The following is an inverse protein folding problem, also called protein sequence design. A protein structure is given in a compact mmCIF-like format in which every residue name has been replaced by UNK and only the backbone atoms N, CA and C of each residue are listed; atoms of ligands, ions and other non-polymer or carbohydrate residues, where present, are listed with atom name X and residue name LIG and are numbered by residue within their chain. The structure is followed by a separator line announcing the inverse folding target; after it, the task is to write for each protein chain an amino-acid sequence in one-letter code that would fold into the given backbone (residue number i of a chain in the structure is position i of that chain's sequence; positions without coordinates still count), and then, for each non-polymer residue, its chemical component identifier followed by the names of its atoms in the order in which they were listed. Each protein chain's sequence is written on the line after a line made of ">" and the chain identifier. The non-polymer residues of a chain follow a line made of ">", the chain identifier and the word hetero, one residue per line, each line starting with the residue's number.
data_IF_233355617468
#
_entry.id   IF_233355617468
#
_cell.length_a   1.000
_cell.length_b   1.000
_cell.length_c   1.000
_cell.angle_alpha   90.00
_cell.angle_beta   90.00
_cell.angle_gamma   90.00
#
_symmetry.space_group_name_H-M   'P 1'
#
loop_
_entity.id
_entity.type
_entity.pdbx_description
1 polymer ?
#
# COMPACT_ATOMS: atom_id res chain seq x y z
N UNK A 1 0.03 9.39 15.18
CA UNK A 1 1.22 8.53 14.64
C UNK A 1 2.03 8.57 13.66
N UNK A 2 3.51 8.42 13.45
CA UNK A 2 4.10 8.72 12.12
C UNK A 2 4.51 7.42 11.45
N UNK A 3 4.12 7.01 10.06
CA UNK A 3 4.69 5.71 9.85
C UNK A 3 5.50 6.18 8.49
N UNK A 4 6.71 5.53 8.45
CA UNK A 4 7.36 5.51 6.89
C UNK A 4 7.19 4.00 6.15
N UNK A 5 6.62 4.33 4.98
CA UNK A 5 6.51 3.51 4.37
C UNK A 5 6.92 3.26 2.89
N UNK A 6 7.61 2.79 2.41
CA UNK A 6 8.29 1.93 0.98
C UNK A 6 7.23 1.92 0.13
N UNK A 7 6.86 2.84 -1.34
CA UNK A 7 5.83 2.68 -1.75
C UNK A 7 6.85 3.43 -3.18
N UNK A 8 6.02 2.46 -4.32
CA UNK A 8 6.49 3.19 -6.18
C UNK A 8 5.78 4.76 -6.35
N UNK A 9 6.37 5.28 -5.64
CA UNK A 9 5.93 6.68 -6.63
C UNK A 9 6.15 6.95 -7.81
N UNK A 10 5.43 8.21 -8.33
CA UNK A 10 5.25 8.47 -9.42
C UNK A 10 6.93 8.89 -10.45
N UNK A 11 7.53 8.55 -11.39
CA UNK A 11 8.68 9.09 -11.25
C UNK A 11 8.84 10.52 -11.93
N UNK A 12 9.23 11.35 -11.12
CA UNK A 12 9.52 12.82 -11.46
C UNK A 12 10.21 13.25 -12.74
N UNK A 13 10.91 12.42 -13.80
CA UNK A 13 11.73 12.99 -14.45
C UNK A 13 11.17 12.52 -15.80
N UNK A 14 10.35 11.65 -15.71
CA UNK A 14 9.19 11.07 -17.16
C UNK A 14 7.51 11.65 -16.67
N UNK A 15 7.43 11.89 -15.69
CA UNK A 15 6.11 11.80 -14.86
C UNK A 15 5.34 10.74 -15.54
N UNK A 16 6.11 9.51 -14.93
CA UNK A 16 5.25 8.51 -14.87
C UNK A 16 4.92 7.80 -16.22
N UNK A 17 5.93 8.17 -17.41
CA UNK A 17 5.21 7.66 -18.74
C UNK A 17 6.60 6.52 -18.82
N UNK A 18 7.48 6.34 -18.43
CA UNK A 18 8.59 6.02 -18.70
C UNK A 18 9.22 5.61 -19.69
N UNK A 19 9.11 7.11 -20.26
CA UNK A 19 9.98 7.95 -21.59
C UNK A 19 10.82 8.42 -21.00
N UNK A 20 12.11 8.46 -21.86
CA UNK A 20 12.76 9.60 -21.57
C UNK A 20 12.35 11.06 -22.04
N UNK A 21 12.56 11.96 -21.01
CA UNK A 21 12.29 13.44 -21.34
C UNK A 21 12.09 14.02 -22.45
N UNK A 22 11.17 14.54 -23.29
CA UNK A 22 10.83 14.95 -24.52
C UNK A 22 10.76 13.65 -25.40
N UNK A 23 10.29 12.46 -24.91
CA UNK A 23 10.02 11.53 -25.78
C UNK A 23 8.83 11.03 -25.20
N UNK A 24 7.45 10.13 -25.91
CA UNK A 24 6.72 9.63 -25.40
C UNK A 24 6.34 8.14 -26.28
N UNK A 25 5.89 7.59 -25.20
CA UNK A 25 5.40 6.02 -25.43
C UNK A 25 4.56 5.85 -27.10
N UNK A 26 5.41 5.25 -27.85
CA UNK A 26 4.52 5.14 -28.81
C UNK A 26 3.17 3.54 -29.13
N UNK A 27 1.97 3.61 -29.61
CA UNK A 27 1.80 2.52 -29.88
C UNK A 27 2.37 1.24 -30.53
N UNK A 28 2.11 0.19 -29.71
CA UNK A 28 2.55 -0.65 -30.37
C UNK A 28 1.96 -1.47 -31.94
N UNK A 29 2.69 -1.62 -32.64
CA UNK A 29 2.52 -1.65 -34.48
C UNK A 29 1.79 -3.10 -34.09
N UNK A 30 2.65 -4.15 -33.27
CA UNK A 30 2.04 -5.64 -33.58
C UNK A 30 0.38 -6.00 -33.07
N UNK A 31 -0.26 -4.89 -32.12
CA UNK A 31 -1.20 -5.18 -31.13
C UNK A 31 -2.10 -3.80 -31.37
N UNK A 32 -1.77 -2.94 -32.22
CA UNK A 32 -2.45 -1.44 -32.74
C UNK A 32 -2.86 -0.87 -31.45
N UNK A 33 -2.08 -1.32 -30.22
CA UNK A 33 -2.72 -0.24 -29.02
C UNK A 33 -3.47 -1.35 -28.16
N UNK A 34 -4.08 -2.77 -28.51
CA UNK A 34 -4.89 -3.45 -28.18
C UNK A 34 -4.26 -4.00 -26.65
N UNK A 35 -2.82 -4.42 -26.64
CA UNK A 35 -2.29 -5.05 -25.89
C UNK A 35 -2.46 -6.53 -25.71
N UNK A 36 -3.18 -6.98 -26.81
CA UNK A 36 -3.62 -8.66 -27.12
C UNK A 36 -3.86 -8.55 -28.70
N UNK A 37 -3.65 -9.98 -29.00
CA UNK A 37 -3.26 -10.33 -30.15
C UNK A 37 -3.95 -11.51 -30.74
N UNK A 38 -4.80 -11.63 -31.59
CA UNK A 38 -6.09 -12.83 -31.84
C UNK A 38 -4.98 -13.83 -32.77
N UNK A 39 -4.67 -14.80 -32.48
CA UNK A 39 -4.00 -16.22 -33.26
C UNK A 39 -5.09 -17.13 -33.64
N UNK A 40 -5.55 -16.75 -35.12
CA UNK A 40 -6.16 -17.96 -35.34
C UNK A 40 -5.68 -19.42 -36.11
N UNK A 41 -6.00 -20.34 -35.04
CA UNK A 41 -5.60 -21.81 -35.59
C UNK A 41 -6.51 -22.78 -36.08
N UNK A 42 -7.08 -22.85 -37.50
CA UNK A 42 -8.18 -23.65 -37.61
C UNK A 42 -9.47 -22.71 -37.46
N UNK A 43 -10.46 -23.69 -36.84
CA UNK A 43 -11.29 -23.33 -36.09
C UNK A 43 -11.87 -22.24 -34.88
N UNK A 44 -10.38 -22.41 -34.38
CA UNK A 44 -10.18 -21.73 -32.41
C UNK A 44 -9.23 -20.30 -33.10
N UNK A 45 -9.92 -19.41 -32.18
CA UNK A 45 -9.12 -17.99 -32.11
C UNK A 45 -9.09 -17.86 -30.95
N UNK A 46 -7.85 -17.98 -30.60
CA UNK A 46 -7.18 -17.65 -29.04
C UNK A 46 -6.77 -16.04 -28.79
N UNK A 47 -6.87 -15.29 -27.64
CA UNK A 47 -6.52 -13.90 -27.25
C UNK A 47 -5.49 -14.25 -26.45
N UNK A 48 -4.00 -13.96 -26.74
CA UNK A 48 -2.92 -13.80 -26.44
C UNK A 48 -1.92 -12.47 -26.06
N UNK A 49 -1.74 -12.61 -24.81
CA UNK A 49 -1.11 -11.43 -24.91
C UNK A 49 -0.49 -10.78 -25.78
N UNK A 50 0.02 -9.94 -25.91
CA UNK A 50 1.33 -8.98 -27.06
C UNK A 50 2.57 -9.46 -26.70
N UNK A 51 3.41 -10.43 -27.22
CA UNK A 51 4.82 -10.35 -26.64
C UNK A 51 5.49 -9.42 -26.96
N UNK A 52 5.36 -8.53 -27.70
CA UNK A 52 6.51 -7.19 -28.42
C UNK A 52 6.03 -6.08 -27.07
N UNK A 53 4.36 -5.84 -26.74
CA UNK A 53 3.98 -4.56 -25.90
C UNK A 53 3.72 -5.37 -24.16
N UNK A 54 4.21 -6.93 -24.35
CA UNK A 54 3.57 -7.48 -22.86
C UNK A 54 2.09 -7.31 -22.24
N UNK A 55 1.23 -7.08 -23.18
CA UNK A 55 0.05 -6.53 -22.66
C UNK A 55 -0.07 -4.92 -22.48
N UNK A 56 1.13 -4.16 -22.80
CA UNK A 56 0.98 -2.47 -22.50
C UNK A 56 -0.22 -1.91 -23.14
N UNK A 57 0.07 -2.23 -24.79
CA UNK A 57 -0.51 -1.47 -25.92
C UNK A 57 0.41 -0.48 -26.79
N UNK A 58 1.22 -0.42 -25.87
CA UNK A 58 2.63 0.59 -25.93
C UNK A 58 3.99 0.14 -25.95
N UNK A 59 5.30 0.63 -26.92
CA UNK A 59 6.21 0.31 -26.53
C UNK A 59 6.90 2.09 -25.95
N UNK A 60 7.79 1.44 -25.27
CA UNK A 60 8.90 3.05 -24.82
C UNK A 60 10.09 2.64 -25.98
N UNK A 61 10.61 3.07 -26.62
CA UNK A 61 12.16 3.11 -27.35
C UNK A 61 13.01 3.77 -26.71
N UNK A 62 12.53 4.91 -25.95
CA UNK A 62 14.26 5.57 -25.05
C UNK A 62 13.34 5.83 -23.77
N UNK A 63 13.84 4.26 -22.83
CA UNK A 63 13.51 4.29 -21.57
C UNK A 63 14.39 5.25 -20.65
N UNK A 64 13.56 6.10 -19.59
CA UNK A 64 14.06 7.33 -18.71
C UNK A 64 15.04 6.18 -17.72
N UNK A 65 16.12 6.98 -17.65
CA UNK A 65 17.09 6.55 -17.16
C UNK A 65 16.99 6.44 -15.62
N UNK A 66 16.10 7.27 -15.25
CA UNK A 66 15.55 7.68 -13.95
C UNK A 66 14.82 6.34 -12.97
N UNK A 67 14.08 5.96 -14.17
CA UNK A 67 13.28 4.54 -13.36
C UNK A 67 13.15 3.31 -14.32
N UNK A 68 14.26 3.96 -15.49
CA UNK A 68 14.67 2.20 -16.64
C UNK A 68 13.39 1.87 -16.79
N UNK A 69 12.80 2.96 -17.59
CA UNK A 69 11.15 2.98 -18.00
C UNK A 69 9.70 2.05 -17.44
N UNK A 70 9.92 2.16 -16.36
CA UNK A 70 8.96 1.59 -15.15
C UNK A 70 7.95 2.86 -14.96
N UNK A 71 8.47 3.94 -14.93
CA UNK A 71 7.71 5.38 -14.54
C UNK A 71 7.17 5.10 -13.60
N UNK A 72 8.01 4.58 -12.42
CA UNK A 72 7.66 4.48 -11.08
C UNK A 72 9.18 4.34 -10.43
N UNK A 73 9.34 4.94 -9.13
CA UNK A 73 10.47 4.68 -8.60
C UNK A 73 10.41 4.84 -7.25
N UNK A 74 10.86 3.93 -6.46
CA UNK A 74 11.24 3.47 -4.66
C UNK A 74 11.22 4.37 -4.64
N UNK A 75 10.59 4.87 -3.43
CA UNK A 75 10.64 6.19 -2.25
C UNK A 75 10.06 5.78 -0.81
N UNK A 76 10.49 6.06 0.59
CA UNK A 76 10.09 6.19 1.45
C UNK A 76 8.97 7.44 1.58
N UNK A 77 7.98 7.18 1.95
CA UNK A 77 7.38 8.64 2.06
C UNK A 77 6.58 8.29 4.07
N UNK A 78 7.01 9.45 4.55
CA UNK A 78 6.58 9.31 5.64
C UNK A 78 4.94 10.46 5.78
N UNK A 79 4.09 9.27 6.55
CA UNK A 79 2.66 9.34 6.51
C UNK A 79 2.32 9.41 7.88
N UNK A 80 1.37 10.71 7.50
CA UNK A 80 0.54 11.12 9.70
C UNK A 80 -0.96 10.20 9.66
N UNK A 81 -0.73 9.20 9.95
CA UNK A 81 -2.00 8.25 10.46
C UNK A 81 -2.52 8.80 11.66
N UNK A 82 -3.83 9.13 11.73
CA UNK A 82 -4.92 9.97 12.93
C UNK A 82 -5.38 8.39 13.30
N UNK A 83 -5.08 7.75 14.61
CA UNK A 83 -5.79 6.74 14.84
C UNK A 83 -7.04 7.11 16.02
N UNK A 84 -8.29 6.80 15.60
CA UNK A 84 -9.41 6.90 16.24
C UNK A 84 -9.02 6.08 17.71
N UNK A 85 -9.82 6.62 18.96
CA UNK A 85 -9.71 6.01 20.01
C UNK A 85 -10.54 4.74 19.95
N UNK A 86 -10.26 3.60 20.81
CA UNK A 86 -11.25 2.54 20.93
C UNK A 86 -10.89 1.48 19.75
N UNK A 87 -9.95 1.39 19.04
CA UNK A 87 -9.70 0.65 17.81
C UNK A 87 -9.36 -1.07 18.68
N UNK A 88 -9.47 -1.86 17.71
CA UNK A 88 -9.03 -3.35 18.08
C UNK A 88 -7.89 -3.75 17.09
N UNK A 89 -7.38 -4.95 17.20
CA UNK A 89 -5.98 -5.90 16.87
C UNK A 89 -7.16 -6.33 15.90
N UNK A 90 -6.85 -6.21 14.24
CA UNK A 90 -7.34 -6.12 12.99
C UNK A 90 -8.09 -5.10 12.28
N UNK A 91 -8.57 -4.15 13.38
CA UNK A 91 -8.92 -3.09 12.35
C UNK A 91 -8.05 -2.14 11.31
N UNK A 92 -8.34 -1.53 10.21
CA UNK A 92 -7.85 -1.29 8.83
C UNK A 92 -8.14 0.39 8.98
N UNK A 93 -7.43 1.17 8.64
CA UNK A 93 -7.40 2.40 7.99
C UNK A 93 -6.85 3.00 7.09
N UNK A 94 -8.04 3.01 5.61
CA UNK A 94 -7.46 3.56 4.26
C UNK A 94 -7.21 5.00 4.48
N UNK A 95 -6.18 4.75 3.81
CA UNK A 95 -5.18 6.02 3.15
C UNK A 95 -6.04 5.94 1.71
N UNK A 96 -6.49 7.42 1.51
CA UNK A 96 -7.01 7.08 -0.31
C UNK A 96 -5.53 8.25 -0.65
N UNK A 97 -5.24 7.59 -1.90
CA UNK A 97 -4.50 8.22 -2.80
C UNK A 97 -2.82 7.79 -2.26
N UNK A 98 -3.27 7.43 -0.91
CA UNK A 98 -1.26 7.31 -0.89
C UNK A 98 -0.94 5.94 -0.79
N UNK A 99 -1.44 5.09 -1.53
CA UNK A 99 -0.83 3.77 -1.78
C UNK A 99 -0.13 3.93 -3.04
N UNK A 100 0.56 2.58 -3.77
CA UNK A 100 1.45 3.01 -4.95
C UNK A 100 0.73 3.60 -6.33
N UNK A 101 1.69 4.28 -6.93
CA UNK A 101 1.22 4.98 -8.17
C UNK A 101 1.13 3.86 -9.06
N UNK A 102 0.14 4.34 -9.90
CA UNK A 102 -0.37 3.39 -10.86
C UNK A 102 0.33 3.52 -12.44
N UNK A 103 0.47 2.04 -13.00
CA UNK A 103 1.21 2.53 -14.06
C UNK A 103 0.84 3.56 -15.58
N UNK A 104 1.86 3.86 -16.07
CA UNK A 104 1.75 4.59 -16.90
C UNK A 104 1.19 5.83 -16.80
N UNK A 105 1.78 6.54 -16.02
CA UNK A 105 0.98 7.72 -15.23
C UNK A 105 -0.35 7.63 -14.53
N UNK A 106 -0.93 6.07 -14.31
CA UNK A 106 -2.02 6.30 -14.14
C UNK A 106 -2.55 6.77 -12.50
N UNK A 107 -3.45 6.97 -11.75
CA UNK A 107 -4.18 7.38 -9.96
C UNK A 107 -2.89 6.84 -9.33
N UNK A 108 -2.63 7.16 -8.47
CA UNK A 108 -2.12 6.40 -7.28
C UNK A 108 -3.73 5.50 -6.82
N UNK A 109 -3.11 4.23 -6.14
CA UNK A 109 -4.32 3.19 -5.21
C UNK A 109 -4.11 3.68 -3.48
N UNK A 110 -4.98 2.86 -2.93
CA UNK A 110 -4.89 3.59 -1.69
C UNK A 110 -4.37 2.46 -0.77
N UNK A 111 -3.85 3.19 0.11
CA UNK A 111 -2.82 2.61 1.31
C UNK A 111 -4.09 1.84 2.61
N UNK A 112 -4.15 0.86 3.02
CA UNK A 112 -4.24 -0.27 4.12
C UNK A 112 -3.40 -0.11 5.27
N UNK A 113 -3.20 0.57 6.39
CA UNK A 113 -3.03 0.45 7.30
C UNK A 113 -3.62 -0.52 8.48
N UNK A 114 -3.15 -1.51 8.83
CA UNK A 114 -3.68 -2.83 9.82
C UNK A 114 -3.29 -2.51 11.17
N UNK A 115 -4.08 -2.21 11.91
CA UNK A 115 -3.70 -2.09 13.47
C UNK A 115 -3.41 -3.62 14.38
N UNK A 116 -2.73 -3.11 15.17
CA UNK A 116 -2.36 -4.29 15.69
C UNK A 116 -2.47 -3.96 16.89
N UNK A 117 -3.18 -3.90 17.83
CA UNK A 117 -3.05 -3.46 19.86
C UNK A 117 -2.08 -5.10 20.64
N UNK A 118 -0.64 -3.82 20.78
CA UNK A 118 0.28 -4.74 21.54
C UNK A 118 -0.82 -5.14 23.03
N UNK A 119 -0.73 -6.40 23.71
CA UNK A 119 -0.91 -6.16 25.16
C UNK A 119 -0.31 -5.73 26.40
N UNK A 120 -0.60 -5.19 27.11
CA UNK A 120 0.04 -4.37 28.28
C UNK A 120 -0.02 -5.31 29.15
N UNK A 121 1.21 -4.66 30.16
CA UNK A 121 1.96 -6.02 30.92
C UNK A 121 1.35 -5.96 31.98
N UNK A 122 0.26 -4.93 32.61
CA UNK A 122 -0.37 -4.75 33.65
C UNK A 122 -2.03 -5.00 33.34
N UNK A 123 -2.72 -4.47 32.40
CA UNK A 123 -3.53 -4.03 31.94
C UNK A 123 -4.41 -5.22 31.06
N UNK A 124 -5.25 -6.13 31.53
CA UNK A 124 -6.09 -6.84 30.15
C UNK A 124 -7.17 -6.12 30.02
N UNK A 125 -6.95 -6.02 28.48
CA UNK A 125 -8.41 -5.26 27.73
C UNK A 125 -9.96 -6.02 27.64
N UNK A 126 -10.47 -5.71 27.93
CA UNK A 126 -12.46 -6.35 27.29
C UNK A 126 -12.76 -5.63 26.82
N UNK A 127 -13.09 -4.90 25.71
CA UNK A 127 -14.18 -4.59 24.94
C UNK A 127 -13.38 -3.16 25.57
N UNK A 128 -14.51 -2.49 26.01
CA UNK A 128 -14.50 -0.83 26.78
C UNK A 128 -13.60 -1.39 28.36
N UNK A 129 -13.73 -2.26 28.77
CA UNK A 129 -13.22 -2.64 29.95
C UNK A 129 -11.82 -2.49 30.27
N UNK A 130 -10.75 -1.91 31.02
CA UNK A 130 -9.60 -2.42 31.68
C UNK A 130 -9.81 -3.09 32.95
N UNK A 131 -8.82 -4.56 33.14
CA UNK A 131 -8.88 -5.30 34.45
C UNK A 131 -7.52 -5.38 35.03
N UNK A 132 -6.97 -5.14 36.12
CA UNK A 132 -5.55 -5.44 35.79
C UNK A 132 -5.61 -6.28 37.82
N UNK A 133 -4.61 -7.15 38.21
CA UNK A 133 -4.72 -7.36 39.23
C UNK A 133 -3.76 -7.08 40.41
N UNK A 134 -4.33 -6.53 41.31
CA UNK A 134 -3.41 -5.68 42.68
C UNK A 134 -2.83 -6.46 43.61
N UNK A 135 -1.55 -7.38 43.98
CA UNK A 135 -1.67 -7.96 45.27
C UNK A 135 -1.75 -6.96 46.66
N UNK A 136 -2.69 -7.47 47.67
CA UNK A 136 -2.94 -6.42 48.40
C UNK A 136 -2.62 -7.65 50.03
N UNK A 137 -2.48 -6.65 50.67
CA UNK A 137 -2.25 -7.40 52.13
C UNK A 137 -3.76 -7.67 52.69
N UNK A 138 -3.53 -8.87 53.76
CA UNK A 138 -5.00 -9.21 54.52
C UNK A 138 -5.22 -8.61 55.24
N UNK A 139 -4.11 -7.40 56.00
CA UNK A 139 -4.69 -6.50 56.80
C UNK A 139 -5.26 -5.31 56.40
N UNK A 140 -4.72 -5.07 55.06
CA UNK A 140 -5.58 -4.19 54.82
C UNK A 140 -6.73 -4.43 53.86
N UNK A 141 -7.34 -5.80 53.51
CA UNK A 141 -8.33 -6.27 52.57
C UNK A 141 -9.65 -6.40 54.14
N UNK A 142 -9.04 -6.48 55.47
CA UNK A 142 -9.85 -6.81 56.88
C UNK A 142 -10.03 -5.51 57.15
N UNK A 143 -8.95 -4.12 57.50
CA UNK A 143 -9.43 -3.14 58.11
C UNK A 143 -9.37 -2.14 57.00
N UNK A 144 -9.54 -2.28 55.67
CA UNK A 144 -9.68 -0.81 54.59
C UNK A 144 -8.68 -0.36 54.47
N UNK A 145 -8.26 0.29 53.41
CA UNK A 145 -6.46 1.02 53.07
C UNK A 145 -7.05 1.21 51.70
N UNK A 146 -5.82 2.60 51.47
CA UNK A 146 -5.83 2.68 50.01
C UNK A 146 -4.66 2.27 49.29
N UNK A 147 -4.95 1.88 48.57
CA UNK A 147 -3.75 1.29 47.29
C UNK A 147 -3.98 2.40 45.88
N UNK A 148 -2.57 2.55 45.72
CA UNK A 148 -2.17 3.31 44.12
C UNK A 148 -1.79 2.30 43.65
N UNK A 149 -3.57 2.46 42.11
CA UNK A 149 -2.86 1.48 41.28
C UNK A 149 -2.25 2.57 39.65
N UNK A 150 -1.53 1.53 39.41
CA UNK A 150 -0.57 2.40 38.49
C UNK A 150 -1.78 2.88 37.22
#
# INVERSE_FOLDING_TARGET
>A
MEIDVPVLDKCRACDGSGAKKGTSPTTCPDCNGAGQIRVSQGFFSLQQTCPRCRGQGQIITDPCPACGGAGRVRRDKTLSVKIPAGVDTGDRIRLSGEGEAGPNGGPAGDLYVQIEVVDHPIFVREGKHLYCEVPISIADAALGGEIEVP
#
